data_IF_170962985255
#
_entry.id   IF_170962985255
#
_cell.length_a   1.000
_cell.length_b   1.000
_cell.length_c   1.000
_cell.angle_alpha   90.00
_cell.angle_beta   90.00
_cell.angle_gamma   90.00
#
_symmetry.space_group_name_H-M   'P 1'
#
loop_
_entity.id
_entity.type
_entity.pdbx_description
1 polymer ?
#
# COMPACT_ATOMS: atom_id res chain seq x y z
N UNK A 1 -54.29 -3.47 44.39
CA UNK A 1 -53.40 -4.36 43.72
C UNK A 1 -53.34 -3.88 42.68
N UNK A 2 -52.56 -3.32 41.44
CA UNK A 2 -51.97 -3.04 40.68
C UNK A 2 -52.84 -2.98 39.22
N UNK A 3 -52.47 -2.11 38.24
CA UNK A 3 -51.42 -1.02 37.64
C UNK A 3 -51.48 0.47 37.40
N UNK A 4 -50.34 1.42 37.35
CA UNK A 4 -50.49 2.24 36.29
C UNK A 4 -49.03 2.70 35.74
N UNK A 5 -48.71 1.74 34.54
CA UNK A 5 -47.82 2.12 34.09
C UNK A 5 -47.23 3.56 33.55
N UNK A 6 -46.47 4.50 33.84
CA UNK A 6 -45.92 5.90 33.24
C UNK A 6 -44.87 5.40 33.03
N UNK A 7 -43.80 5.71 31.74
CA UNK A 7 -44.25 6.53 30.82
C UNK A 7 -42.88 7.58 31.41
N UNK A 8 -41.65 7.06 30.56
CA UNK A 8 -40.77 8.05 30.65
C UNK A 8 -39.17 7.17 31.12
N UNK A 9 -38.90 6.60 29.84
CA UNK A 9 -37.31 6.07 29.99
C UNK A 9 -36.66 5.77 28.13
N UNK A 10 -36.83 5.84 27.39
CA UNK A 10 -36.69 5.31 26.08
C UNK A 10 -36.15 6.29 24.87
N UNK A 11 -36.37 7.49 25.69
CA UNK A 11 -35.95 8.85 24.44
C UNK A 11 -34.84 9.03 24.01
N UNK A 12 -33.69 8.80 25.02
CA UNK A 12 -32.31 9.33 25.00
C UNK A 12 -30.78 8.33 24.20
N UNK A 13 -31.65 6.64 24.13
CA UNK A 13 -30.89 5.44 23.71
C UNK A 13 -30.60 5.44 22.27
N UNK A 14 -31.74 5.69 21.46
CA UNK A 14 -32.00 5.86 20.05
C UNK A 14 -30.65 6.40 19.43
N UNK A 15 -30.01 7.97 20.00
CA UNK A 15 -29.47 8.59 18.77
C UNK A 15 -27.65 8.20 19.36
N UNK A 16 -27.85 7.70 20.46
CA UNK A 16 -26.38 7.31 21.11
C UNK A 16 -25.91 5.97 20.47
N UNK A 17 -26.69 5.30 19.97
CA UNK A 17 -26.59 4.14 18.86
C UNK A 17 -26.31 4.80 17.60
N UNK A 18 -26.91 5.55 17.27
CA UNK A 18 -26.63 6.16 15.28
C UNK A 18 -25.26 6.97 15.81
N UNK A 19 -24.74 7.15 16.96
CA UNK A 19 -23.52 8.26 16.99
C UNK A 19 -22.61 7.15 16.70
N UNK A 20 -22.87 6.08 16.59
CA UNK A 20 -21.57 4.74 16.54
C UNK A 20 -21.15 3.98 15.35
N UNK A 21 -22.49 4.48 14.19
CA UNK A 21 -22.39 3.84 12.92
C UNK A 21 -21.88 4.65 11.74
N UNK A 22 -21.14 5.59 11.48
CA UNK A 22 -20.17 6.68 10.39
C UNK A 22 -19.21 6.95 10.68
N UNK A 23 -18.45 5.54 11.03
CA UNK A 23 -16.94 5.54 10.29
C UNK A 23 -17.11 5.12 8.82
N UNK A 24 -17.92 5.80 8.09
CA UNK A 24 -17.30 5.54 6.94
C UNK A 24 -16.00 6.13 6.29
N UNK A 25 -15.46 4.87 5.98
CA UNK A 25 -13.79 4.83 5.17
C UNK A 25 -13.56 5.78 4.61
N UNK A 26 -12.86 6.77 4.81
CA UNK A 26 -11.49 7.19 4.27
C UNK A 26 -10.28 6.51 3.60
N UNK A 27 -10.65 5.07 3.63
CA UNK A 27 -9.81 4.44 2.71
C UNK A 27 -9.34 5.18 1.39
N UNK A 28 -7.91 6.63 1.20
CA UNK A 28 -8.20 6.49 0.39
C UNK A 28 -7.45 5.58 -0.09
N UNK A 29 -7.76 5.33 -1.06
CA UNK A 29 -7.04 3.85 -2.67
C UNK A 29 -5.88 4.04 -2.68
N UNK A 30 -5.31 3.43 -1.90
CA UNK A 30 -3.61 3.11 -2.06
C UNK A 30 -3.47 2.70 -3.64
N UNK A 31 -2.37 3.62 -3.92
CA UNK A 31 -1.61 3.79 -5.32
C UNK A 31 -1.08 2.29 -5.84
N UNK A 32 -1.32 1.42 -7.13
CA UNK A 32 -0.88 0.40 -6.89
C UNK A 32 -0.64 0.52 -8.71
N UNK A 33 0.36 -0.23 -8.66
CA UNK A 33 0.67 -0.48 -10.22
C UNK A 33 0.09 -0.55 -11.77
N UNK A 34 0.49 0.80 -12.51
CA UNK A 34 0.38 0.51 -13.83
C UNK A 34 1.08 0.37 -14.69
N UNK A 35 0.73 -0.50 -15.40
CA UNK A 35 1.43 -1.36 -16.45
C UNK A 35 1.42 -0.04 -17.66
N UNK A 36 3.13 -0.48 -18.31
CA UNK A 36 3.03 1.05 -19.15
C UNK A 36 2.48 0.57 -20.91
N UNK A 37 1.27 1.15 -21.09
CA UNK A 37 0.10 1.48 -22.48
C UNK A 37 -0.67 2.42 -22.22
N UNK A 38 -1.78 2.17 -23.06
CA UNK A 38 -2.94 2.69 -22.93
C UNK A 38 -3.82 2.13 -22.14
N UNK A 39 -4.60 2.75 -21.48
CA UNK A 39 -5.49 2.21 -20.42
C UNK A 39 -6.06 0.98 -20.74
N UNK A 40 -6.81 -0.15 -20.45
CA UNK A 40 -7.53 -0.93 -21.26
C UNK A 40 -6.94 -1.79 -22.38
N UNK A 41 -5.81 -1.21 -22.64
CA UNK A 41 -4.97 -1.94 -24.02
C UNK A 41 -3.26 -3.02 -23.27
N UNK A 42 -3.58 -3.27 -22.46
CA UNK A 42 -2.35 -3.65 -21.30
C UNK A 42 -2.39 -5.15 -21.68
N UNK A 43 -0.57 -5.12 -21.36
CA UNK A 43 -0.54 -6.53 -21.96
C UNK A 43 -1.49 -7.62 -20.76
N UNK A 44 -2.15 -8.82 -21.43
CA UNK A 44 -2.83 -9.63 -20.64
C UNK A 44 -1.88 -10.64 -19.73
N UNK A 45 -0.54 -11.01 -20.13
CA UNK A 45 0.36 -11.92 -19.72
C UNK A 45 1.00 -11.43 -18.09
N UNK A 46 1.32 -9.46 -18.32
CA UNK A 46 1.52 -8.61 -17.49
C UNK A 46 0.46 -8.77 -16.37
N UNK A 47 -0.45 -8.05 -16.42
CA UNK A 47 -1.78 -8.35 -15.76
C UNK A 47 -1.83 -9.71 -14.95
N UNK A 48 -1.55 -10.77 -15.79
CA UNK A 48 -1.63 -11.64 -14.89
C UNK A 48 -0.57 -12.40 -13.85
N UNK A 49 0.72 -11.49 -14.28
CA UNK A 49 1.74 -11.23 -13.51
C UNK A 49 2.02 -10.68 -12.15
N UNK A 50 1.15 -9.55 -12.62
CA UNK A 50 0.69 -8.59 -11.40
C UNK A 50 -0.52 -9.31 -10.08
N UNK A 51 -1.19 -9.73 -11.03
CA UNK A 51 -2.19 -10.70 -9.79
C UNK A 51 -1.80 -11.63 -9.18
N UNK A 52 -0.70 -12.69 -9.92
CA UNK A 52 0.53 -13.55 -8.77
C UNK A 52 1.11 -13.02 -8.39
N UNK A 53 1.63 -11.68 -8.36
CA UNK A 53 2.59 -11.11 -7.22
C UNK A 53 1.41 -10.31 -6.27
N UNK A 54 -0.24 -10.47 -6.17
CA UNK A 54 -0.77 -9.55 -5.38
C UNK A 54 -0.46 -10.23 -3.73
N UNK A 55 -0.20 -11.75 -3.25
CA UNK A 55 0.28 -12.10 -1.99
C UNK A 55 1.78 -11.11 -1.49
N UNK A 56 2.18 -10.31 -1.79
CA UNK A 56 3.56 -9.17 -1.69
C UNK A 56 3.00 -8.04 -1.85
N UNK A 57 1.95 -7.68 -2.01
CA UNK A 57 1.08 -6.16 -1.85
C UNK A 57 1.92 -5.56 0.03
N UNK A 58 1.60 -6.38 0.40
CA UNK A 58 1.56 -6.02 1.97
C UNK A 58 3.07 -6.28 2.90
N UNK A 59 4.07 -6.91 1.37
CA UNK A 59 5.32 -7.13 2.16
C UNK A 59 5.97 -5.70 1.66
N UNK A 60 6.57 -5.67 2.74
CA UNK A 60 8.16 -4.42 2.69
C UNK A 60 10.19 -4.64 2.79
N UNK A 61 10.47 -4.99 1.31
CA UNK A 61 11.54 -5.47 1.67
C UNK A 61 12.67 -4.46 1.66
N UNK A 62 13.33 -4.66 2.62
CA UNK A 62 14.80 -3.71 2.81
C UNK A 62 16.44 -4.25 2.75
N UNK A 63 16.86 -3.51 2.52
CA UNK A 63 18.61 -3.96 1.91
C UNK A 63 19.05 -2.56 2.28
N UNK A 64 20.47 -2.85 3.63
CA UNK A 64 21.23 -1.63 3.50
C UNK A 64 22.59 -2.26 3.27
N UNK A 65 23.33 -1.03 2.51
CA UNK A 65 24.27 -1.10 1.64
C UNK A 65 25.30 -0.19 1.63
N UNK A 66 27.01 -0.45 1.77
CA UNK A 66 28.09 1.01 1.53
C UNK A 66 27.80 0.83 2.93
N UNK A 67 29.21 1.67 3.11
CA UNK A 67 30.05 1.67 4.50
C UNK A 67 29.73 3.60 4.80
N UNK A 68 30.31 3.48 5.80
CA UNK A 68 30.37 5.31 6.14
C UNK A 68 29.26 6.02 5.97
N UNK A 69 29.87 7.62 5.31
CA UNK A 69 28.40 8.16 5.05
C UNK A 69 27.49 7.93 3.78
N UNK A 70 28.34 7.06 2.89
CA UNK A 70 27.76 6.52 1.46
C UNK A 70 27.03 5.33 1.97
N UNK A 71 26.22 4.82 3.30
CA UNK A 71 25.53 4.12 3.27
C UNK A 71 24.15 4.30 3.02
N UNK A 72 23.47 3.64 2.45
CA UNK A 72 21.98 3.47 1.77
C UNK A 72 21.06 2.54 2.42
N UNK A 73 20.12 2.68 2.46
CA UNK A 73 18.71 1.68 2.64
C UNK A 73 18.23 2.01 1.84
N UNK A 74 17.69 0.96 0.67
CA UNK A 74 16.76 0.72 -0.31
C UNK A 74 15.65 0.01 0.36
N UNK A 75 14.56 0.40 -0.14
CA UNK A 75 13.43 0.09 0.76
C UNK A 75 12.41 -0.32 -1.01
N UNK A 76 12.01 -1.16 -0.96
CA UNK A 76 11.15 -1.73 -1.90
C UNK A 76 9.60 -2.52 -1.79
N UNK A 77 8.47 -2.03 -1.90
CA UNK A 77 7.42 -2.73 -2.30
C UNK A 77 6.68 -3.15 -3.52
N UNK A 78 5.86 -4.17 -3.56
CA UNK A 78 5.52 -4.60 -5.16
C UNK A 78 4.37 -3.65 -5.11
N UNK A 79 3.83 -3.26 -6.11
CA UNK A 79 2.56 -2.61 -6.57
C UNK A 79 2.25 -1.46 -5.49
N UNK A 80 2.70 -0.80 -4.62
CA UNK A 80 2.63 -0.46 -3.23
C UNK A 80 3.58 0.85 -3.16
N UNK A 81 3.29 2.10 -2.00
CA UNK A 81 4.26 3.19 -2.14
C UNK A 81 5.29 3.02 -1.14
N UNK A 82 6.54 2.85 -1.13
CA UNK A 82 7.77 2.78 -0.34
C UNK A 82 8.05 4.03 -0.22
N UNK A 83 8.93 4.06 0.84
CA UNK A 83 8.88 5.75 1.56
C UNK A 83 7.78 6.29 2.36
N UNK A 84 8.34 7.07 2.65
CA UNK A 84 7.38 8.48 3.38
C UNK A 84 7.07 9.75 3.03
N UNK A 85 7.87 9.81 1.84
CA UNK A 85 8.38 11.61 1.66
C UNK A 85 7.27 11.81 0.40
N UNK A 86 7.92 10.36 -0.93
CA UNK A 86 7.55 10.94 -2.31
C UNK A 86 6.23 9.72 -2.35
N UNK A 87 5.56 10.11 -2.97
CA UNK A 87 4.10 9.15 -3.49
C UNK A 87 4.05 8.85 -4.59
N UNK A 88 3.81 7.80 -5.70
CA UNK A 88 3.93 6.68 -6.55
C UNK A 88 5.26 5.79 -6.00
N UNK A 89 6.33 6.44 -5.51
CA UNK A 89 7.37 5.51 -5.51
C UNK A 89 7.37 3.88 -5.10
N UNK A 90 7.99 3.01 -6.10
CA UNK A 90 7.80 1.08 -6.04
C UNK A 90 9.40 0.95 -5.23
N UNK A 91 10.34 1.71 -5.34
CA UNK A 91 11.11 1.50 -5.23
C UNK A 91 12.21 3.09 -4.46
N UNK A 92 12.89 3.09 -3.14
CA UNK A 92 13.30 4.23 -2.87
C UNK A 92 14.93 3.92 -2.06
N UNK A 93 15.79 5.18 -2.58
CA UNK A 93 17.17 5.06 -1.86
C UNK A 93 16.65 6.08 -0.81
N UNK A 94 17.11 5.63 0.34
CA UNK A 94 17.74 6.81 1.72
C UNK A 94 18.60 6.66 1.69
N UNK A 95 19.64 7.85 1.79
CA UNK A 95 21.00 7.86 2.49
C UNK A 95 21.12 8.13 4.03
N UNK A 96 21.66 7.08 4.97
CA UNK A 96 21.77 6.71 6.15
C UNK A 96 22.04 8.10 6.35
N UNK A 97 23.16 9.15 6.31
CA UNK A 97 23.78 10.13 7.08
C UNK A 97 22.76 11.20 7.01
N UNK A 98 22.33 11.63 6.23
CA UNK A 98 21.32 12.62 6.28
C UNK A 98 19.74 12.63 5.95
N UNK A 99 19.38 11.25 5.86
CA UNK A 99 17.77 11.05 5.70
C UNK A 99 17.29 11.22 4.51
N UNK A 100 18.00 11.23 3.26
CA UNK A 100 17.44 11.91 1.43
C UNK A 100 17.08 10.77 0.93
N UNK A 101 15.90 11.03 1.01
CA UNK A 101 15.26 9.95 0.17
C UNK A 101 15.13 10.15 -1.22
N UNK A 102 15.74 9.28 -2.22
CA UNK A 102 15.69 9.52 -3.33
C UNK A 102 14.65 8.19 -4.03
N UNK A 103 14.02 8.67 -5.12
CA UNK A 103 13.09 8.10 -5.76
C UNK A 103 13.94 7.22 -6.92
N UNK A 104 13.95 5.89 -7.01
CA UNK A 104 14.65 5.07 -7.78
C UNK A 104 13.88 4.38 -9.12
N UNK A 105 12.49 3.87 -8.70
CA UNK A 105 11.59 3.54 -9.64
C UNK A 105 10.02 4.30 -8.69
N UNK A 106 9.24 4.40 -10.10
CA UNK A 106 7.76 4.45 -9.70
C UNK A 106 6.75 3.37 -9.93
N UNK A 107 5.82 3.39 -9.48
CA UNK A 107 4.84 2.31 -9.24
C UNK A 107 3.65 2.67 -10.87
N UNK A 108 3.84 4.13 -11.48
CA UNK A 108 2.99 4.05 -12.88
C UNK A 108 3.58 3.81 -14.45
N UNK A 109 5.03 3.34 -14.27
CA UNK A 109 6.04 2.47 -15.13
C UNK A 109 6.42 1.75 -14.52
N UNK A 110 5.52 0.60 -14.53
CA UNK A 110 5.70 -0.73 -14.19
C UNK A 110 5.77 -1.80 -15.51
N UNK A 111 6.80 -2.43 -16.06
CA UNK A 111 7.00 -3.44 -16.94
C UNK A 111 7.50 -4.75 -15.93
N UNK A 112 6.33 -6.23 -16.28
CA UNK A 112 6.84 -7.38 -15.69
C UNK A 112 6.76 -8.11 -16.66
N UNK A 113 7.41 -9.34 -16.83
CA UNK A 113 7.77 -10.53 -17.74
C UNK A 113 8.12 -11.44 -16.99
N UNK A 114 8.12 -12.72 -16.87
CA UNK A 114 8.21 -13.75 -16.61
C UNK A 114 9.23 -14.86 -17.64
N UNK A 115 10.52 -15.31 -17.02
CA UNK A 115 11.56 -16.00 -17.87
C UNK A 115 11.59 -17.04 -17.35
N UNK A 116 12.08 -18.32 -18.07
CA UNK A 116 11.80 -19.63 -17.56
C UNK A 116 13.53 -19.52 -16.40
N UNK A 117 12.88 -20.02 -15.55
CA UNK A 117 13.50 -19.94 -14.16
C UNK A 117 15.24 -19.75 -13.65
N UNK A 118 15.52 -18.07 -13.81
CA UNK A 118 16.90 -18.22 -13.19
C UNK A 118 16.80 -17.74 -12.09
N UNK A 119 17.34 -17.89 -11.18
CA UNK A 119 18.50 -17.65 -10.33
C UNK A 119 19.25 -18.86 -9.57
N UNK A 120 21.03 -18.85 -9.79
CA UNK A 120 21.55 -19.28 -8.85
C UNK A 120 21.77 -18.52 -8.21
N UNK A 121 21.19 -19.02 -6.57
CA UNK A 121 21.67 -18.63 -4.94
C UNK A 121 23.13 -18.40 -4.89
N UNK A 122 24.25 -18.30 -4.74
CA UNK A 122 25.36 -18.48 -4.27
C UNK A 122 25.05 -17.75 -3.34
#
# INVERSE_FOLDING_TARGET
MFPFFSRWRTGLLLPLLLAVAVRESWQTEEKTCDLVGEKGRESEKELALLKRLQPLYNKSFQSTVGQGPDTYIYMFRVCREAGNRTSGAGLVQINKSNGKETVVGRLNETHIFNGSKTLPVN
#
